data_IF_612091083802
#
_entry.id   IF_612091083802
#
_cell.length_a   1.000
_cell.length_b   1.000
_cell.length_c   1.000
_cell.angle_alpha   90.00
_cell.angle_beta   90.00
_cell.angle_gamma   90.00
#
_symmetry.space_group_name_H-M   'P 1'
#
loop_
_entity.id
_entity.type
_entity.pdbx_description
1 polymer ?
#
# COMPACT_ATOMS: atom_id res chain seq x y z
N UNK A 1 23.89 -61.08 6.49
CA UNK A 1 24.44 -62.47 6.04
C UNK A 1 23.41 -63.35 5.06
N UNK A 2 24.04 -64.25 3.67
CA UNK A 2 22.98 -64.01 2.85
C UNK A 2 23.18 -63.72 1.63
N UNK A 3 23.61 -64.15 0.81
CA UNK A 3 23.66 -63.96 -0.83
C UNK A 3 23.02 -65.15 -1.18
N UNK A 4 22.00 -64.88 -2.67
CA UNK A 4 22.72 -65.59 -4.19
C UNK A 4 22.36 -64.34 -4.80
N UNK A 5 23.21 -64.27 -6.08
CA UNK A 5 23.67 -65.14 -7.07
C UNK A 5 23.10 -64.81 -8.54
N UNK A 6 23.52 -64.45 -9.45
CA UNK A 6 22.96 -63.83 -10.78
C UNK A 6 22.83 -64.99 -11.52
N UNK A 7 21.45 -65.34 -12.46
CA UNK A 7 21.83 -65.63 -14.02
C UNK A 7 21.26 -64.73 -15.09
N UNK A 8 21.76 -64.85 -16.18
CA UNK A 8 21.38 -63.86 -17.64
C UNK A 8 20.42 -65.01 -18.32
N UNK A 9 19.58 -64.25 -18.97
CA UNK A 9 19.21 -64.87 -20.40
C UNK A 9 18.50 -63.09 -21.27
N UNK A 10 18.59 -62.53 -22.22
CA UNK A 10 18.84 -62.90 -23.14
C UNK A 10 18.75 -62.25 -24.79
N UNK A 11 18.39 -61.37 -25.39
CA UNK A 11 17.85 -61.37 -26.64
C UNK A 11 16.49 -60.55 -26.84
N UNK A 12 16.02 -59.75 -27.57
CA UNK A 12 17.01 -59.47 -28.94
C UNK A 12 16.69 -57.55 -29.40
N UNK A 13 17.06 -57.18 -30.37
CA UNK A 13 17.23 -56.00 -30.73
C UNK A 13 17.23 -55.87 -32.20
N UNK A 14 17.50 -55.01 -33.18
CA UNK A 14 15.88 -54.03 -33.36
C UNK A 14 15.74 -54.20 -34.53
N UNK A 15 15.27 -53.73 -35.63
CA UNK A 15 16.02 -52.55 -36.41
C UNK A 15 14.86 -51.51 -36.13
N UNK A 16 14.61 -49.67 -36.52
CA UNK A 16 15.67 -49.23 -37.63
C UNK A 16 15.35 -48.67 -38.81
N UNK A 17 15.84 -47.98 -39.32
CA UNK A 17 16.43 -47.39 -40.51
C UNK A 17 14.64 -46.35 -40.91
N UNK A 18 15.11 -45.27 -41.10
CA UNK A 18 15.08 -43.60 -41.19
C UNK A 18 15.65 -43.13 -42.65
N UNK A 19 14.98 -41.93 -42.84
CA UNK A 19 15.40 -40.43 -43.72
C UNK A 19 15.16 -39.78 -43.50
N UNK A 20 16.16 -38.24 -42.94
CA UNK A 20 15.46 -37.20 -43.90
C UNK A 20 16.07 -36.69 -45.10
N UNK A 21 15.65 -35.67 -46.10
CA UNK A 21 16.13 -34.24 -45.63
C UNK A 21 15.31 -33.01 -46.59
N UNK A 22 16.45 -31.59 -45.79
CA UNK A 22 16.36 -30.59 -46.12
C UNK A 22 15.33 -30.44 -47.69
N UNK A 23 14.99 -28.80 -47.31
CA UNK A 23 15.65 -27.74 -47.71
C UNK A 23 14.85 -26.40 -47.16
N UNK A 24 15.80 -25.14 -47.34
CA UNK A 24 15.48 -23.97 -47.50
C UNK A 24 15.76 -23.80 -49.05
N UNK A 25 15.58 -22.47 -49.16
CA UNK A 25 16.09 -21.21 -50.11
C UNK A 25 15.86 -20.01 -49.85
N UNK A 26 16.61 -19.24 -50.00
CA UNK A 26 16.42 -17.43 -49.94
C UNK A 26 15.63 -16.78 -51.18
N UNK A 27 15.55 -15.76 -51.02
CA UNK A 27 15.38 -14.29 -51.66
C UNK A 27 14.25 -14.40 -52.95
N UNK A 28 13.73 -12.88 -52.69
CA UNK A 28 13.87 -11.90 -54.06
C UNK A 28 13.12 -10.90 -53.79
N UNK A 29 13.68 -9.22 -53.87
CA UNK A 29 13.27 -7.99 -53.76
C UNK A 29 12.51 -8.12 -55.09
N UNK A 30 11.51 -6.96 -54.78
CA UNK A 30 11.53 -5.76 -55.83
C UNK A 30 11.70 -4.08 -55.29
N UNK A 31 12.11 -3.66 -55.91
CA UNK A 31 12.06 -2.32 -55.92
C UNK A 31 10.56 -1.77 -56.81
N UNK A 32 9.71 -1.14 -56.31
CA UNK A 32 9.30 0.08 -57.07
C UNK A 32 9.67 1.50 -57.05
N UNK A 33 10.47 2.47 -57.80
CA UNK A 33 10.54 3.68 -57.65
C UNK A 33 9.49 4.51 -59.14
N UNK A 34 9.19 5.72 -59.56
CA UNK A 34 8.66 6.11 -60.15
C UNK A 34 6.69 6.36 -59.96
N UNK A 35 6.39 7.76 -60.05
CA UNK A 35 7.32 8.65 -60.78
C UNK A 35 6.14 10.23 -59.85
N UNK A 36 6.90 11.30 -59.88
CA UNK A 36 6.78 12.83 -60.17
C UNK A 36 4.90 13.48 -59.79
N UNK A 37 5.58 14.60 -58.89
CA UNK A 37 4.91 15.69 -59.26
C UNK A 37 3.38 16.06 -59.65
N UNK A 38 3.19 17.61 -58.84
CA UNK A 38 2.37 18.71 -58.55
C UNK A 38 1.88 19.54 -59.81
N UNK A 39 1.25 20.37 -60.01
CA UNK A 39 0.55 21.33 -58.87
C UNK A 39 -0.74 21.28 -59.53
N UNK A 40 -1.70 22.44 -58.11
CA UNK A 40 -2.66 23.19 -58.11
C UNK A 40 -3.99 23.63 -59.43
N UNK A 41 -5.03 24.10 -59.02
CA UNK A 41 -5.69 25.60 -59.14
C UNK A 41 -6.53 25.56 -57.72
N UNK A 42 -6.49 26.67 -57.21
CA UNK A 42 -7.24 27.88 -57.30
C UNK A 42 -8.70 27.48 -57.20
N UNK A 43 -9.75 28.16 -56.74
CA UNK A 43 -11.07 28.96 -56.67
C UNK A 43 -11.38 30.03 -55.68
N UNK A 44 -11.08 31.60 -56.12
CA UNK A 44 -11.80 32.50 -55.23
C UNK A 44 -13.02 32.76 -55.02
N UNK A 45 -14.06 33.06 -54.19
CA UNK A 45 -14.83 34.15 -54.61
C UNK A 45 -15.56 34.02 -53.02
N UNK A 46 -14.86 35.30 -52.25
CA UNK A 46 -15.94 36.81 -51.91
C UNK A 46 -16.75 36.60 -51.55
N UNK A 47 -17.03 37.82 -50.55
CA UNK A 47 -18.69 38.43 -49.91
C UNK A 47 -18.67 38.18 -48.18
N UNK A 48 -19.02 39.22 -47.73
CA UNK A 48 -19.75 40.34 -47.40
C UNK A 48 -19.21 41.55 -46.32
N UNK A 49 -19.44 42.84 -46.82
CA UNK A 49 -19.17 43.63 -45.54
C UNK A 49 -20.35 43.99 -44.61
N UNK A 50 -19.66 44.08 -43.42
CA UNK A 50 -20.34 44.64 -42.42
C UNK A 50 -19.96 45.48 -41.20
N UNK A 51 -20.42 46.85 -41.00
CA UNK A 51 -19.76 48.06 -40.54
C UNK A 51 -19.93 48.41 -38.96
N UNK A 52 -19.18 48.58 -38.14
CA UNK A 52 -18.77 48.24 -36.77
C UNK A 52 -19.80 49.17 -35.68
N UNK A 53 -20.16 48.53 -35.04
CA UNK A 53 -20.93 48.72 -33.56
C UNK A 53 -20.24 49.26 -32.64
N UNK A 54 -20.29 50.24 -31.73
CA UNK A 54 -19.77 50.71 -30.92
C UNK A 54 -19.86 49.90 -29.62
N UNK A 55 -19.33 49.45 -28.34
CA UNK A 55 -19.11 48.63 -27.28
C UNK A 55 -20.13 49.05 -25.98
N UNK A 56 -20.75 48.12 -25.79
CA UNK A 56 -21.35 48.04 -24.33
C UNK A 56 -20.54 48.66 -23.51
N UNK A 57 -20.36 49.47 -22.60
CA UNK A 57 -19.61 49.00 -20.91
C UNK A 57 -19.37 47.83 -20.86
N UNK A 58 -18.41 47.81 -19.66
CA UNK A 58 -18.42 46.17 -18.98
C UNK A 58 -19.25 46.10 -17.91
N UNK A 59 -19.69 44.69 -17.86
CA UNK A 59 -20.35 44.07 -17.31
C UNK A 59 -19.24 44.13 -15.95
N UNK A 60 -19.73 43.79 -14.55
CA UNK A 60 -18.59 43.63 -13.90
C UNK A 60 -17.93 41.96 -14.02
N UNK A 61 -16.58 41.63 -13.89
CA UNK A 61 -16.09 40.77 -13.61
C UNK A 61 -16.91 39.37 -12.53
N UNK A 62 -17.14 38.81 -13.67
CA UNK A 62 -17.19 37.12 -12.77
C UNK A 62 -16.38 36.59 -12.41
N UNK A 63 -15.74 36.08 -11.04
CA UNK A 63 -14.45 35.92 -10.33
C UNK A 63 -14.32 34.66 -10.77
N UNK A 64 -12.73 34.18 -11.80
CA UNK A 64 -12.63 33.13 -12.27
C UNK A 64 -12.41 31.63 -11.81
N UNK A 65 -12.89 30.98 -12.60
CA UNK A 65 -13.49 29.28 -11.72
C UNK A 65 -12.19 28.37 -11.30
N UNK A 66 -11.22 29.20 -10.82
CA UNK A 66 -9.99 28.69 -10.40
C UNK A 66 -10.15 28.96 -8.41
N UNK A 67 -11.18 30.08 -7.95
CA UNK A 67 -11.56 30.34 -6.80
C UNK A 67 -12.39 29.44 -5.84
N UNK A 68 -13.33 28.31 -6.79
CA UNK A 68 -13.91 27.54 -6.47
C UNK A 68 -13.16 26.18 -6.00
N UNK A 69 -11.93 25.97 -6.33
CA UNK A 69 -10.42 25.17 -5.84
C UNK A 69 -9.81 25.59 -4.68
N UNK A 70 -10.40 26.85 -3.95
CA UNK A 70 -9.70 27.39 -2.81
C UNK A 70 -9.67 26.46 -2.07
N UNK A 71 -8.75 25.75 -0.64
CA UNK A 71 -9.19 25.62 0.24
C UNK A 71 -9.77 26.22 1.52
N UNK A 72 -9.73 27.69 1.47
CA UNK A 72 -10.53 28.77 1.85
C UNK A 72 -12.03 29.04 1.46
N UNK A 73 -12.75 28.19 0.15
CA UNK A 73 -13.83 27.87 -0.19
C UNK A 73 -14.47 27.33 0.31
N UNK A 74 -13.97 25.82 0.35
CA UNK A 74 -14.49 24.56 0.96
C UNK A 74 -14.83 24.99 2.79
N UNK A 75 -13.30 25.42 3.21
CA UNK A 75 -13.78 25.82 4.66
C UNK A 75 -15.15 26.71 4.69
N UNK A 76 -15.02 27.98 3.87
CA UNK A 76 -16.60 28.66 3.73
C UNK A 76 -18.28 27.93 3.36
N UNK A 77 -17.77 27.00 2.63
CA UNK A 77 -18.89 25.88 2.25
C UNK A 77 -19.40 24.92 3.38
N UNK A 78 -18.34 24.57 4.12
CA UNK A 78 -18.65 23.98 5.40
C UNK A 78 -19.16 24.61 6.39
N UNK A 79 -18.59 26.02 6.80
CA UNK A 79 -18.93 26.97 7.42
C UNK A 79 -20.29 27.15 6.99
N UNK A 80 -20.93 27.29 5.66
CA UNK A 80 -22.02 27.72 5.64
C UNK A 80 -23.44 26.51 5.84
N UNK A 81 -22.79 25.35 5.90
CA UNK A 81 -23.80 24.23 6.02
C UNK A 81 -23.58 23.95 7.31
N UNK A 82 -23.14 24.12 8.19
CA UNK A 82 -22.60 24.35 9.82
C UNK A 82 -23.65 25.76 10.23
N UNK A 83 -23.58 26.63 9.64
CA UNK A 83 -25.00 27.75 9.52
C UNK A 83 -26.22 27.29 9.66
N UNK A 84 -26.03 26.69 8.34
CA UNK A 84 -27.60 25.85 8.22
C UNK A 84 -28.20 25.00 8.92
N UNK A 85 -27.13 24.30 9.90
CA UNK A 85 -27.74 23.36 10.93
C UNK A 85 -27.62 23.97 12.14
N UNK A 86 -26.69 25.30 12.24
CA UNK A 86 -27.40 25.90 13.68
C UNK A 86 -28.96 26.72 13.53
N UNK A 87 -29.35 26.99 12.57
CA UNK A 87 -30.47 27.87 12.72
C UNK A 87 -31.69 27.03 11.94
N UNK A 88 -31.55 25.91 11.68
CA UNK A 88 -32.78 24.94 11.68
C UNK A 88 -33.04 23.63 12.96
N UNK A 89 -32.18 24.67 14.19
CA UNK A 89 -31.91 23.73 15.73
C UNK A 89 -32.38 25.30 16.46
N UNK A 90 -32.30 25.93 16.01
CA UNK A 90 -32.64 27.41 17.07
C UNK A 90 -34.10 27.36 17.57
N UNK A 91 -34.87 26.42 17.87
CA UNK A 91 -36.28 26.33 18.82
C UNK A 91 -36.32 26.33 20.20
N UNK A 92 -35.38 27.61 21.09
CA UNK A 92 -35.52 27.74 22.51
C UNK A 92 -36.62 28.65 22.54
N UNK A 93 -38.04 28.04 23.07
CA UNK A 93 -38.70 29.26 23.40
C UNK A 93 -38.41 29.40 24.96
N UNK A 94 -37.97 30.42 25.31
CA UNK A 94 -38.16 31.02 26.78
C UNK A 94 -38.96 31.99 27.24
N UNK A 95 -40.03 31.04 27.54
CA UNK A 95 -41.35 31.59 28.05
C UNK A 95 -41.32 32.20 29.53
N UNK A 96 -41.78 33.17 29.87
CA UNK A 96 -40.95 33.78 31.35
C UNK A 96 -42.53 32.82 31.83
N UNK A 97 -41.76 32.77 32.99
CA UNK A 97 -42.47 32.39 34.45
C UNK A 97 -42.53 32.55 35.67
N UNK A 98 -42.79 33.93 36.07
CA UNK A 98 -43.45 34.48 37.06
C UNK A 98 -42.66 33.70 38.50
N UNK A 99 -42.44 35.36 39.35
CA UNK A 99 -41.95 35.00 40.55
C UNK A 99 -42.81 34.45 42.05
N UNK A 100 -42.03 33.24 42.55
CA UNK A 100 -42.32 33.10 44.16
C UNK A 100 -41.05 32.75 44.26
N UNK A 101 -40.74 32.88 45.74
CA UNK A 101 -39.21 32.91 46.37
C UNK A 101 -39.63 31.40 47.38
N UNK A 102 -37.95 31.08 47.62
CA UNK A 102 -37.86 30.14 48.74
C UNK A 102 -38.19 28.67 48.62
N UNK A 103 -37.51 28.48 47.57
CA UNK A 103 -36.60 27.10 48.08
C UNK A 103 -35.34 26.75 48.16
N UNK A 104 -34.41 26.38 48.92
CA UNK A 104 -33.06 26.28 48.62
C UNK A 104 -32.57 25.72 47.39
N UNK A 105 -32.85 26.42 46.85
CA UNK A 105 -31.97 25.99 45.25
C UNK A 105 -29.96 25.39 45.61
N UNK A 106 -30.15 23.93 44.77
CA UNK A 106 -29.30 23.33 44.53
C UNK A 106 -28.43 24.21 43.50
N UNK A 107 -27.17 25.22 43.62
CA UNK A 107 -26.56 25.68 42.74
C UNK A 107 -26.47 25.08 41.45
N UNK A 108 -27.02 25.80 40.79
CA UNK A 108 -26.41 25.12 38.89
C UNK A 108 -25.70 24.69 38.70
N UNK A 109 -25.28 23.02 38.78
CA UNK A 109 -23.98 22.46 38.68
C UNK A 109 -23.48 23.57 37.68
N UNK A 110 -21.85 23.61 37.35
CA UNK A 110 -21.24 23.75 36.55
C UNK A 110 -20.76 23.40 35.41
N UNK A 111 -21.47 23.82 33.80
CA UNK A 111 -21.69 22.65 33.02
C UNK A 111 -20.05 22.43 32.84
N UNK A 112 -20.30 20.62 32.62
CA UNK A 112 -19.28 19.82 32.43
C UNK A 112 -18.87 19.13 31.28
N UNK A 113 -18.06 18.64 30.58
CA UNK A 113 -17.82 18.20 29.11
C UNK A 113 -19.13 17.44 28.75
N UNK A 114 -19.52 16.55 29.75
CA UNK A 114 -20.90 15.56 29.56
C UNK A 114 -22.07 16.60 28.96
N UNK A 115 -22.23 18.05 29.49
CA UNK A 115 -23.10 18.79 28.65
C UNK A 115 -23.17 19.51 27.69
N UNK A 116 -22.14 19.03 26.58
CA UNK A 116 -21.72 19.41 25.41
C UNK A 116 -22.77 18.72 24.75
N UNK A 117 -23.70 19.45 23.62
CA UNK A 117 -23.93 18.97 22.30
C UNK A 117 -23.03 17.81 21.53
N UNK A 118 -23.64 16.08 21.12
CA UNK A 118 -22.65 15.57 20.90
C UNK A 118 -22.49 16.15 18.92
N UNK A 119 -22.67 16.84 18.59
CA UNK A 119 -22.13 17.93 17.36
C UNK A 119 -21.17 18.88 17.41
N UNK A 120 -21.20 19.22 18.85
CA UNK A 120 -20.18 19.86 19.09
C UNK A 120 -19.01 19.39 19.90
N UNK A 121 -18.95 17.91 20.19
CA UNK A 121 -18.19 16.97 20.57
C UNK A 121 -17.83 16.58 19.47
N UNK A 122 -18.59 15.72 18.38
CA UNK A 122 -18.18 14.90 17.04
C UNK A 122 -17.05 16.27 16.46
N UNK A 123 -17.53 17.63 16.35
CA UNK A 123 -16.39 18.60 15.76
C UNK A 123 -14.89 18.91 16.23
N UNK A 124 -15.07 18.75 18.14
CA UNK A 124 -13.67 18.24 19.02
C UNK A 124 -12.95 17.20 18.26
N UNK A 125 -13.84 15.86 18.01
CA UNK A 125 -13.53 14.74 17.57
C UNK A 125 -12.71 14.49 16.19
N UNK A 126 -13.27 15.28 15.73
CA UNK A 126 -12.37 15.28 13.88
C UNK A 126 -11.44 15.72 13.61
N UNK A 127 -10.93 16.60 15.24
CA UNK A 127 -9.44 16.76 14.48
C UNK A 127 -8.46 16.07 15.46
N UNK A 128 -9.05 15.18 16.14
CA UNK A 128 -7.98 14.22 16.97
C UNK A 128 -7.78 12.81 15.99
N UNK A 129 -6.41 12.23 16.59
CA UNK A 129 -6.47 10.65 15.97
C UNK A 129 -7.37 9.91 16.66
N UNK A 130 -7.60 8.56 15.78
CA UNK A 130 -8.52 7.60 15.96
C UNK A 130 -8.56 6.61 17.01
N UNK A 131 -7.40 6.52 17.36
CA UNK A 131 -6.96 6.48 19.36
C UNK A 131 -6.91 7.04 20.54
N UNK A 132 -6.89 8.15 19.85
CA UNK A 132 -7.63 9.37 20.84
C UNK A 132 -9.09 9.28 21.03
N UNK A 133 -9.88 9.64 19.78
CA UNK A 133 -11.07 9.64 19.61
C UNK A 133 -11.88 7.90 20.18
N UNK A 134 -10.93 7.44 20.45
CA UNK A 134 -10.88 6.09 21.20
C UNK A 134 -11.05 6.37 22.70
N UNK A 135 -10.16 7.25 23.10
CA UNK A 135 -9.82 7.48 24.66
C UNK A 135 -10.86 8.52 25.16
N UNK A 136 -11.42 9.53 24.15
CA UNK A 136 -12.27 10.59 24.86
C UNK A 136 -13.78 9.56 24.97
N UNK A 137 -14.14 8.91 24.05
CA UNK A 137 -15.84 8.22 23.93
C UNK A 137 -15.66 7.40 25.30
N UNK A 138 -14.64 7.46 25.99
CA UNK A 138 -14.86 6.06 27.71
C UNK A 138 -14.86 7.35 28.36
N UNK A 139 -14.68 8.99 27.95
CA UNK A 139 -15.03 9.41 29.26
C UNK A 139 -16.38 10.43 29.72
N UNK A 140 -17.14 10.51 28.72
CA UNK A 140 -18.78 10.77 28.80
C UNK A 140 -19.44 10.37 28.04
N UNK A 141 -21.19 10.35 27.77
CA UNK A 141 -22.25 9.94 27.07
C UNK A 141 -21.81 11.32 25.94
N UNK A 142 -21.60 12.20 25.96
CA UNK A 142 -21.70 13.43 24.43
C UNK A 142 -20.58 12.33 23.71
N UNK A 143 -19.10 12.35 24.26
CA UNK A 143 -18.13 11.93 23.27
C UNK A 143 -18.32 10.89 22.90
N UNK A 144 -19.16 10.22 23.86
CA UNK A 144 -19.68 8.24 23.24
C UNK A 144 -20.13 8.22 22.03
N UNK A 145 -21.41 9.38 22.37
CA UNK A 145 -22.09 9.47 21.02
C UNK A 145 -21.91 10.09 19.92
N UNK A 146 -20.98 10.76 19.82
CA UNK A 146 -20.58 11.61 18.82
C UNK A 146 -19.34 10.53 18.33
N UNK A 147 -18.32 10.03 18.86
CA UNK A 147 -17.80 9.22 18.09
C UNK A 147 -18.02 7.84 17.25
N UNK A 148 -19.63 7.74 17.54
CA UNK A 148 -20.20 7.06 16.50
C UNK A 148 -20.33 7.45 15.15
N UNK A 149 -20.40 9.17 14.71
CA UNK A 149 -20.63 9.70 13.64
C UNK A 149 -19.82 9.46 12.47
N UNK A 150 -20.81 8.58 11.14
CA UNK A 150 -19.77 8.31 10.29
C UNK A 150 -18.74 9.52 9.68
N UNK A 151 -19.45 10.87 9.47
CA UNK A 151 -18.53 11.50 9.00
C UNK A 151 -17.12 11.43 9.64
N UNK A 152 -16.82 11.56 11.08
CA UNK A 152 -15.48 11.19 11.86
C UNK A 152 -14.74 10.34 11.09
N UNK A 153 -15.09 9.33 10.69
CA UNK A 153 -14.33 8.00 10.61
C UNK A 153 -14.25 8.46 9.13
N UNK A 154 -15.23 8.85 7.98
CA UNK A 154 -14.75 9.26 6.56
C UNK A 154 -14.10 10.04 6.60
N UNK A 155 -13.44 11.32 7.26
CA UNK A 155 -12.18 11.98 7.29
C UNK A 155 -10.92 10.88 7.77
N UNK A 156 -10.80 10.00 8.36
CA UNK A 156 -9.97 9.25 9.03
C UNK A 156 -9.76 7.85 7.68
N UNK A 157 -10.58 7.65 6.80
CA UNK A 157 -10.18 6.62 5.74
C UNK A 157 -9.58 7.18 5.01
N UNK A 158 -8.69 6.56 3.92
CA UNK A 158 -8.31 7.04 2.84
C UNK A 158 -8.90 7.08 2.02
N UNK A 159 -9.23 8.13 0.77
CA UNK A 159 -10.21 8.65 0.14
C UNK A 159 -10.87 7.64 -0.72
N UNK A 160 -9.88 6.66 -1.41
CA UNK A 160 -9.71 5.43 -2.00
C UNK A 160 -10.65 3.79 -1.72
N UNK A 161 -11.18 4.64 0.10
CA UNK A 161 -11.04 2.89 0.99
C UNK A 161 -12.27 1.99 0.17
N UNK A 162 -13.47 2.76 -0.68
CA UNK A 162 -13.81 1.47 -1.39
C UNK A 162 -13.17 0.58 -2.23
N UNK A 163 -12.51 0.84 -3.33
CA UNK A 163 -11.81 0.42 -3.59
C UNK A 163 -10.75 -0.49 -3.22
N UNK A 164 -9.40 -0.18 -1.79
CA UNK A 164 -9.67 -1.15 -1.20
C UNK A 164 -10.51 -2.18 -0.38
N UNK A 165 -11.51 -1.69 0.28
CA UNK A 165 -12.23 -2.77 0.47
C UNK A 165 -12.85 -3.97 -0.43
N UNK A 166 -13.43 -3.44 -1.59
CA UNK A 166 -13.55 -4.15 -2.75
C UNK A 166 -12.42 -5.54 -3.54
N UNK A 167 -11.17 -4.73 -3.25
CA UNK A 167 -10.44 -5.76 -3.56
C UNK A 167 -9.61 -6.46 -2.61
N UNK A 168 -9.85 -6.20 -0.91
CA UNK A 168 -9.73 -6.87 -0.12
C UNK A 168 -10.71 -8.03 0.49
N UNK A 169 -11.78 -7.53 0.69
CA UNK A 169 -12.89 -7.97 0.75
C UNK A 169 -13.93 -8.63 0.10
N UNK A 170 -14.14 -7.88 -1.03
CA UNK A 170 -15.58 -8.27 -2.48
C UNK A 170 -16.67 -7.62 -1.68
N UNK A 171 -17.99 -7.80 -2.26
CA UNK A 171 -19.09 -6.73 -1.68
C UNK A 171 -19.02 -7.26 -0.48
N UNK A 172 -18.42 -7.83 0.35
CA UNK A 172 -18.81 -8.10 1.72
C UNK A 172 -18.98 -7.19 2.63
N UNK A 173 -19.02 -5.89 2.15
CA UNK A 173 -19.06 -4.69 3.69
C UNK A 173 -20.10 -4.02 3.06
N UNK A 174 -20.43 -3.68 2.27
CA UNK A 174 -21.35 -2.17 1.77
C UNK A 174 -21.55 -2.02 3.26
N UNK A 175 -22.80 -2.84 4.13
CA UNK A 175 -23.41 -2.60 4.55
C UNK A 175 -23.01 -1.86 6.30
N UNK A 176 -21.42 -1.70 6.31
CA UNK A 176 -21.04 -1.33 7.71
C UNK A 176 -20.44 0.15 7.94
N UNK A 177 -20.92 0.51 9.22
CA UNK A 177 -20.65 1.93 9.32
C UNK A 177 -19.24 2.26 9.07
N UNK A 178 -18.61 3.69 8.42
CA UNK A 178 -17.17 3.94 8.19
C UNK A 178 -16.51 3.49 9.58
N UNK A 179 -16.55 3.41 10.62
CA UNK A 179 -16.10 3.58 12.00
C UNK A 179 -15.97 1.59 11.61
N UNK A 180 -16.50 0.82 11.63
CA UNK A 180 -16.02 -0.20 11.28
C UNK A 180 -15.90 -0.96 10.33
N UNK A 181 -15.92 0.03 9.43
CA UNK A 181 -15.37 0.03 8.10
C UNK A 181 -13.49 0.16 8.43
N UNK A 182 -13.10 1.32 8.92
CA UNK A 182 -12.16 1.52 9.29
C UNK A 182 -11.34 0.50 10.36
N UNK A 183 -12.28 0.00 11.68
CA UNK A 183 -11.84 -0.85 12.88
C UNK A 183 -11.23 -2.41 12.24
N UNK A 184 -12.30 -2.61 10.91
CA UNK A 184 -11.48 -3.79 10.04
C UNK A 184 -10.55 -4.01 8.69
N UNK A 185 -10.42 -2.26 8.24
CA UNK A 185 -9.06 -2.22 7.87
C UNK A 185 -7.74 -1.87 8.58
N UNK A 186 -8.02 -1.72 9.75
CA UNK A 186 -7.32 -1.42 10.80
C UNK A 186 -6.32 -3.18 11.04
N UNK A 187 -7.06 -4.35 10.72
CA UNK A 187 -6.74 -5.41 11.14
C UNK A 187 -5.83 -6.07 10.06
N UNK A 188 -4.91 -6.59 10.18
CA UNK A 188 -4.21 -7.73 8.96
C UNK A 188 -5.12 -8.21 8.66
N UNK A 189 -5.47 -7.81 6.76
CA UNK A 189 -6.74 -8.64 6.33
C UNK A 189 -5.84 -9.07 5.09
N UNK A 190 -5.61 -10.27 4.72
CA UNK A 190 -4.96 -11.21 3.70
C UNK A 190 -5.68 -11.11 2.34
N UNK A 191 -4.84 -10.96 1.44
CA UNK A 191 -5.51 -11.44 -0.13
C UNK A 191 -4.49 -11.73 -0.68
N UNK A 192 -4.58 -11.94 -2.10
CA UNK A 192 -3.88 -13.12 -2.99
C UNK A 192 -2.68 -14.54 -2.54
N UNK A 193 -4.22 -15.44 -2.11
CA UNK A 193 -3.86 -16.75 -1.58
C UNK A 193 -3.14 -16.66 -0.15
N UNK A 194 -3.66 -15.25 0.72
CA UNK A 194 -2.73 -14.97 2.36
C UNK A 194 -1.25 -14.74 1.77
N UNK A 195 -0.68 -14.78 0.43
CA UNK A 195 0.60 -14.22 0.30
C UNK A 195 0.95 -13.02 0.52
N UNK A 196 -0.38 -12.25 0.91
CA UNK A 196 0.38 -10.72 0.56
C UNK A 196 -1.04 -10.16 1.81
N UNK A 197 -0.42 -9.03 2.58
CA UNK A 197 -1.38 -8.78 3.48
C UNK A 197 -1.29 -7.32 3.80
N UNK A 198 -2.73 -6.77 3.76
CA UNK A 198 -2.87 -4.98 3.83
C UNK A 198 -3.24 -4.31 5.24
N UNK A 199 -3.00 -3.34 5.77
CA UNK A 199 -3.77 -2.52 6.91
C UNK A 199 -3.92 -1.34 6.43
N UNK A 200 -4.34 -0.35 7.63
CA UNK A 200 -4.24 1.24 8.04
C UNK A 200 -3.48 0.79 9.52
N UNK A 201 -2.26 1.81 9.50
CA UNK A 201 -2.03 2.34 10.47
C UNK A 201 -3.12 3.12 11.60
N UNK A 202 -2.99 2.84 12.67
CA UNK A 202 -4.38 2.81 13.60
C UNK A 202 -4.39 4.53 14.12
N UNK A 203 -2.99 5.10 14.34
CA UNK A 203 -2.94 6.58 14.51
C UNK A 203 -3.13 7.82 13.18
N UNK A 204 -2.73 7.04 11.76
CA UNK A 204 -2.78 8.27 10.66
C UNK A 204 -3.62 7.78 9.76
N UNK A 205 -4.38 6.31 9.76
CA UNK A 205 -5.69 6.14 8.37
C UNK A 205 -4.71 5.62 7.30
N UNK A 206 -2.65 5.69 7.37
CA UNK A 206 -2.58 5.89 6.39
C UNK A 206 -2.18 3.94 6.15
N UNK A 207 -2.50 3.29 4.52
CA UNK A 207 -1.99 2.28 4.25
C UNK A 207 -0.57 1.46 4.27
N UNK A 208 -1.04 0.43 4.57
CA UNK A 208 0.30 -0.36 4.35
C UNK A 208 0.32 -1.67 4.44
N UNK A 209 1.29 -1.98 3.34
CA UNK A 209 0.85 -3.30 3.00
C UNK A 209 2.41 -4.44 3.29
N UNK A 210 1.96 -5.84 3.24
CA UNK A 210 3.41 -6.80 2.88
C UNK A 210 3.58 -7.77 2.13
N UNK A 211 4.10 -8.39 1.64
CA UNK A 211 4.55 -9.57 0.77
C UNK A 211 4.74 -10.65 1.25
N UNK A 212 4.42 -11.83 1.66
CA UNK A 212 5.37 -12.61 2.57
C UNK A 212 6.72 -13.60 1.43
N UNK A 213 7.23 -13.96 1.96
CA UNK A 213 8.24 -14.95 1.10
C UNK A 213 7.96 -16.06 0.31
N UNK A 214 7.23 -16.22 0.64
CA UNK A 214 5.72 -17.32 -0.56
C UNK A 214 4.93 -16.55 -1.25
N UNK A 215 5.39 -15.19 -1.40
CA UNK A 215 4.75 -14.30 -2.38
C UNK A 215 5.71 -13.75 -3.24
N UNK A 216 6.86 -14.24 -3.31
CA UNK A 216 8.37 -13.72 -3.57
C UNK A 216 8.80 -14.95 -4.07
N UNK A 217 9.37 -14.44 -5.82
CA UNK A 217 9.27 -15.31 -6.73
C UNK A 217 11.40 -15.50 -5.89
N UNK A 218 11.62 -16.81 -5.69
CA UNK A 218 13.30 -16.90 -5.02
C UNK A 218 13.72 -18.28 -5.49
N UNK A 219 14.74 -17.38 -6.44
CA UNK A 219 15.60 -18.49 -7.16
C UNK A 219 15.82 -19.50 -6.31
N UNK A 220 15.70 -20.91 -6.95
CA UNK A 220 15.53 -22.31 -6.22
C UNK A 220 15.15 -22.89 -5.11
N UNK A 221 14.13 -21.51 -4.27
CA UNK A 221 12.91 -22.27 -3.66
C UNK A 221 12.93 -23.34 -3.23
N UNK A 222 12.24 -23.98 -4.13
CA UNK A 222 11.68 -25.58 -4.12
C UNK A 222 13.11 -26.44 -3.59
N UNK A 223 14.39 -26.19 -3.70
CA UNK A 223 15.55 -26.90 -3.77
C UNK A 223 15.78 -26.78 -2.12
N UNK A 224 15.92 -28.01 -1.47
CA UNK A 224 15.79 -28.30 0.38
C UNK A 224 17.41 -28.19 0.08
N UNK A 225 18.04 -27.90 -0.61
CA UNK A 225 19.61 -28.04 -0.41
C UNK A 225 19.95 -26.88 -0.21
N UNK A 226 18.96 -25.61 -0.70
CA UNK A 226 19.48 -24.10 -0.86
C UNK A 226 18.29 -23.27 0.31
N UNK A 227 17.26 -23.96 0.43
CA UNK A 227 16.02 -22.92 1.09
C UNK A 227 15.47 -24.03 1.93
N UNK A 228 14.71 -23.69 3.23
CA UNK A 228 14.02 -24.21 3.97
C UNK A 228 12.88 -23.16 4.11
N UNK A 229 11.71 -23.57 4.69
CA UNK A 229 10.48 -22.99 5.69
C UNK A 229 10.84 -23.04 6.67
N UNK A 230 10.77 -21.98 7.74
CA UNK A 230 10.92 -21.74 9.14
C UNK A 230 9.81 -21.23 9.55
N UNK A 231 8.98 -21.96 10.51
CA UNK A 231 7.79 -21.95 11.00
C UNK A 231 8.04 -21.15 12.36
N UNK A 232 7.70 -19.52 12.36
CA UNK A 232 7.81 -18.60 13.31
C UNK A 232 6.72 -17.78 13.88
N UNK A 233 6.48 -17.55 15.06
CA UNK A 233 5.72 -16.52 15.59
C UNK A 233 6.26 -15.10 15.40
N UNK A 234 7.38 -15.05 15.14
CA UNK A 234 8.18 -13.50 14.61
C UNK A 234 7.81 -12.85 13.47
N UNK A 235 7.29 -13.44 12.44
CA UNK A 235 6.48 -13.32 11.22
C UNK A 235 5.07 -13.27 11.62
N UNK A 236 4.82 -11.93 10.88
CA UNK A 236 2.70 -11.68 10.50
C UNK A 236 2.42 -13.00 9.24
N UNK A 237 3.06 -13.89 8.80
CA UNK A 237 2.84 -14.99 7.96
C UNK A 237 2.90 -16.15 8.75
N UNK A 238 3.68 -15.85 9.67
CA UNK A 238 3.49 -17.85 10.46
C UNK A 238 5.19 -18.15 10.12
N UNK A 239 5.68 -17.92 8.94
CA UNK A 239 6.90 -19.19 8.35
C UNK A 239 7.53 -17.90 7.45
N UNK A 240 8.99 -18.09 7.37
CA UNK A 240 10.06 -17.27 7.03
C UNK A 240 10.83 -18.51 5.85
N UNK A 241 11.66 -17.99 4.66
CA UNK A 241 12.70 -18.55 3.97
C UNK A 241 13.96 -18.29 4.50
N UNK A 242 14.26 -19.68 4.80
CA UNK A 242 15.75 -19.67 5.30
C UNK A 242 17.12 -20.01 4.13
N UNK A 243 17.68 -19.74 3.67
CA UNK A 243 18.92 -19.58 2.97
C UNK A 243 19.86 -20.38 4.13
N UNK A 244 20.24 -21.96 3.26
CA UNK A 244 21.14 -22.54 3.75
C UNK A 244 22.14 -22.20 3.51
N UNK A 245 22.49 -21.98 2.17
CA UNK A 245 23.68 -22.09 1.05
C UNK A 245 23.49 -21.51 -0.19
N UNK A 246 24.26 -20.99 -0.95
CA UNK A 246 24.15 -20.10 -2.64
C UNK A 246 25.10 -19.67 -3.18
N UNK A 247 25.22 -19.55 -4.26
CA UNK A 247 25.89 -18.33 -5.10
C UNK A 247 25.60 -17.80 -5.66
N UNK A 248 24.39 -18.10 -6.69
CA UNK A 248 23.76 -16.64 -7.32
C UNK A 248 22.31 -16.84 -6.09
N UNK A 249 22.58 -15.23 -5.74
CA UNK A 249 21.20 -14.95 -4.80
C UNK A 249 20.30 -13.99 -5.68
N UNK A 250 19.26 -14.30 -5.77
CA UNK A 250 17.68 -13.44 -6.53
C UNK A 250 16.47 -13.79 -5.77
N UNK A 251 15.89 -12.93 -5.78
CA UNK A 251 14.77 -12.69 -4.81
C UNK A 251 13.92 -11.63 -5.83
N UNK A 252 12.33 -12.16 -5.96
CA UNK A 252 11.78 -11.01 -7.37
C UNK A 252 10.59 -10.92 -6.48
N UNK A 253 9.79 -9.63 -6.40
CA UNK A 253 8.04 -9.74 -6.10
C UNK A 253 7.56 -8.67 -7.07
N UNK A 254 6.26 -8.94 -7.15
CA UNK A 254 5.52 -7.91 -7.90
C UNK A 254 4.34 -7.92 -7.14
N UNK A 255 3.84 -6.89 -7.18
CA UNK A 255 2.22 -6.33 -6.20
C UNK A 255 1.54 -4.93 -7.11
N UNK A 256 -0.21 -5.56 -7.34
CA UNK A 256 -0.92 -4.37 -8.18
C UNK A 256 -1.72 -4.13 -7.11
N UNK A 257 -1.69 -2.59 -6.32
CA UNK A 257 -2.54 -1.85 -5.28
C UNK A 257 -2.79 -0.93 -5.33
N UNK A 258 -3.97 -0.57 -5.28
CA UNK A 258 -4.88 0.75 -5.75
C UNK A 258 -4.58 1.45 -3.98
N UNK A 259 -2.59 1.79 -4.07
CA UNK A 259 -2.52 2.98 -3.00
C UNK A 259 -3.42 4.12 -3.00
N UNK A 260 -3.81 4.82 -1.67
CA UNK A 260 -4.00 6.20 -2.51
C UNK A 260 -2.54 6.91 -2.69
N UNK A 261 -3.31 7.87 -2.60
CA UNK A 261 -1.68 9.14 -2.99
C UNK A 261 -1.08 9.44 -1.94
N UNK A 262 0.14 9.57 -2.15
CA UNK A 262 1.27 9.79 -1.05
C UNK A 262 2.60 8.91 -1.26
N UNK A 263 3.95 9.61 -0.66
CA UNK A 263 4.75 8.88 -0.81
C UNK A 263 5.26 7.67 0.10
N UNK A 264 5.34 6.69 -0.40
CA UNK A 264 5.91 5.60 0.33
C UNK A 264 7.46 4.74 0.17
N UNK A 265 7.80 3.87 0.92
CA UNK A 265 8.81 3.53 0.99
C UNK A 265 8.79 2.27 1.22
N UNK A 266 9.56 1.75 0.29
CA UNK A 266 9.96 -0.19 0.04
C UNK A 266 10.73 -0.50 1.52
N UNK A 267 10.34 -1.85 2.00
CA UNK A 267 11.74 -2.12 2.82
C UNK A 267 11.79 -3.90 3.02
N UNK A 268 12.71 -4.48 2.75
CA UNK A 268 12.60 -5.72 2.93
C UNK A 268 13.16 -6.31 4.46
N UNK A 269 12.25 -6.88 4.94
CA UNK A 269 12.44 -7.40 6.70
C UNK A 269 13.23 -8.97 6.36
N UNK A 270 14.45 -8.92 6.65
CA UNK A 270 15.83 -10.01 6.57
C UNK A 270 16.38 -9.60 8.04
N UNK A 271 16.83 -11.77 8.27
CA UNK A 271 17.62 -11.35 9.84
C UNK A 271 19.24 -12.42 8.82
N UNK A 272 20.54 -11.70 9.67
CA UNK A 272 21.27 -13.19 9.44
C UNK A 272 21.31 -14.04 10.87
N UNK A 273 21.77 -14.91 10.14
CA UNK A 273 20.86 -16.27 11.87
C UNK A 273 19.67 -16.62 11.33
N UNK A 274 19.70 -18.04 12.18
CA UNK A 274 18.78 -18.86 12.57
C UNK A 274 17.56 -18.66 13.88
N UNK A 275 16.73 -17.76 14.13
CA UNK A 275 15.76 -18.13 15.28
C UNK A 275 15.75 -19.24 15.24
N UNK A 276 15.90 -19.50 16.41
CA UNK A 276 15.65 -20.96 17.28
C UNK A 276 14.15 -20.81 18.08
N UNK A 277 13.29 -21.60 18.37
CA UNK A 277 12.06 -21.58 18.98
C UNK A 277 12.83 -20.87 20.59
N UNK A 278 11.86 -20.07 21.24
CA UNK A 278 12.15 -19.86 22.31
C UNK A 278 12.28 -20.87 23.63
N UNK A 279 13.77 -21.34 24.16
CA UNK A 279 13.69 -22.26 25.09
C UNK A 279 13.93 -21.03 26.34
N UNK A 280 13.07 -22.01 27.47
CA UNK A 280 13.10 -21.17 28.86
C UNK A 280 12.63 -19.37 28.47
N UNK A 281 12.02 -19.42 27.03
CA UNK A 281 11.53 -17.69 27.02
C UNK A 281 12.42 -16.91 26.80
N UNK A 282 13.65 -17.33 26.39
CA UNK A 282 14.66 -16.41 26.22
C UNK A 282 15.30 -16.92 24.54
N UNK A 283 15.31 -15.55 23.25
CA UNK A 283 15.15 -15.76 21.98
C UNK A 283 16.83 -16.08 21.69
N UNK A 284 16.99 -17.34 20.87
CA UNK A 284 18.69 -17.54 20.50
C UNK A 284 18.68 -17.82 19.08
N UNK A 285 19.38 -16.61 18.44
CA UNK A 285 19.86 -16.91 17.06
C UNK A 285 20.46 -17.39 17.07
N UNK A 286 20.75 -18.56 16.11
CA UNK A 286 22.25 -19.90 15.75
C UNK A 286 22.82 -18.67 14.18
N UNK A 287 23.90 -17.97 14.65
CA UNK A 287 24.58 -17.27 13.40
C UNK A 287 25.59 -18.65 13.08
N UNK A 288 26.24 -19.78 13.45
CA UNK A 288 27.13 -20.81 13.07
C UNK A 288 26.88 -20.93 11.47
N UNK A 289 25.50 -20.54 10.33
CA UNK A 289 25.81 -20.99 9.14
C UNK A 289 25.60 -19.70 8.07
N UNK A 290 26.08 -17.96 8.81
CA UNK A 290 26.22 -16.97 8.39
C UNK A 290 27.78 -16.82 7.99
N UNK A 291 27.75 -16.49 6.36
CA UNK A 291 28.87 -15.84 5.95
C UNK A 291 27.93 -15.45 4.62
N UNK A 292 29.34 -14.59 3.91
CA UNK A 292 29.35 -13.96 2.58
C UNK A 292 28.69 -12.80 2.56
N UNK A 293 27.85 -12.53 3.26
CA UNK A 293 26.74 -11.25 3.13
C UNK A 293 27.35 -9.95 2.83
N UNK A 294 29.32 -10.05 3.61
CA UNK A 294 29.98 -8.95 3.72
C UNK A 294 30.86 -8.75 2.75
N UNK A 295 30.99 -9.58 1.99
CA UNK A 295 32.13 -10.06 0.59
C UNK A 295 31.38 -8.52 -0.46
N UNK A 296 30.60 -9.08 -0.63
CA UNK A 296 29.86 -7.64 -1.84
C UNK A 296 28.77 -7.12 -1.52
N UNK A 297 28.29 -5.64 -1.56
CA UNK A 297 26.70 -5.26 -0.91
C UNK A 297 25.40 -6.22 -2.10
N UNK A 298 24.74 -6.13 -1.32
CA UNK A 298 23.59 -6.97 -1.86
C UNK A 298 22.97 -5.41 -2.64
N UNK A 299 21.71 -5.97 -3.69
CA UNK A 299 21.55 -4.53 -4.53
C UNK A 299 19.74 -4.72 -4.43
N UNK A 300 19.29 -4.05 -4.05
CA UNK A 300 17.88 -3.57 -3.90
C UNK A 300 17.42 -2.76 -5.32
N UNK A 301 15.93 -3.36 -5.90
CA UNK A 301 16.17 -2.36 -7.11
C UNK A 301 14.33 -2.23 -7.14
N UNK A 302 13.40 -1.29 -7.33
CA UNK A 302 12.24 -1.04 -7.77
C UNK A 302 12.01 -0.64 -8.90
N UNK A 303 10.58 -1.11 -9.26
CA UNK A 303 10.10 -0.31 -11.00
C UNK A 303 8.52 -0.17 -10.20
N UNK A 304 8.43 0.78 -10.89
CA UNK A 304 6.49 1.26 -10.57
C UNK A 304 5.97 0.92 -12.47
N UNK A 305 4.97 1.29 -12.45
CA UNK A 305 3.61 1.30 -13.68
C UNK A 305 3.96 2.98 -14.45
N UNK A 306 4.56 3.79 -13.32
CA UNK A 306 4.10 5.49 -13.46
C UNK A 306 5.32 5.30 -13.66
N UNK A 307 6.68 4.56 -14.39
CA UNK A 307 8.04 4.40 -15.07
C UNK A 307 9.00 4.73 -13.64
N UNK A 308 9.13 5.39 -12.44
CA UNK A 308 9.76 5.56 -11.43
C UNK A 308 10.51 4.26 -11.03
N UNK A 309 12.03 4.43 -11.37
CA UNK A 309 13.54 3.30 -11.09
C UNK A 309 13.82 3.90 -9.86
N UNK A 310 14.56 3.13 -8.97
CA UNK A 310 15.21 3.20 -7.99
C UNK A 310 16.18 2.07 -8.08
N UNK A 311 17.21 2.39 -7.10
CA UNK A 311 18.20 1.16 -6.69
C UNK A 311 19.28 1.21 -5.57
N UNK A 312 19.41 0.68 -4.69
CA UNK A 312 20.12 1.02 -3.58
C UNK A 312 21.23 0.00 -3.47
N UNK A 313 22.36 0.00 -2.87
CA UNK A 313 23.28 -1.19 -2.39
C UNK A 313 23.71 -0.98 -0.58
N UNK A 314 23.55 -1.96 0.01
CA UNK A 314 24.14 -1.72 1.52
C UNK A 314 24.63 -3.55 1.65
N UNK A 315 25.44 -3.76 2.38
CA UNK A 315 26.21 -5.21 2.85
C UNK A 315 25.09 -5.42 4.47
N UNK A 316 24.92 -6.44 4.42
CA UNK A 316 24.43 -7.39 5.20
C UNK A 316 25.12 -7.66 6.38
N UNK A 317 25.71 -6.64 7.58
CA UNK A 317 26.11 -7.27 8.65
C UNK A 317 26.23 -7.15 9.99
N UNK A 318 24.80 -7.24 10.02
CA UNK A 318 24.17 -7.35 11.35
C UNK A 318 23.37 -8.71 11.54
N UNK A 319 23.87 -9.33 12.44
CA UNK A 319 23.30 -11.07 12.77
C UNK A 319 22.63 -10.81 14.23
N UNK A 320 21.73 -11.74 14.42
CA UNK A 320 20.82 -11.64 15.72
C UNK A 320 19.71 -11.02 15.90
N UNK A 321 19.48 -10.11 14.89
CA UNK A 321 18.44 -9.25 14.96
C UNK A 321 17.29 -9.38 13.49
N UNK A 322 16.48 -9.05 13.89
CA UNK A 322 15.83 -8.85 11.99
C UNK A 322 16.14 -7.10 11.87
N UNK A 323 16.09 -6.71 10.94
CA UNK A 323 16.60 -5.38 10.19
C UNK A 323 15.59 -5.13 8.63
N UNK A 324 15.39 -3.59 8.50
CA UNK A 324 14.17 -3.19 7.74
C UNK A 324 15.70 -2.34 6.69
N UNK A 325 15.90 -3.30 5.44
CA UNK A 325 16.73 -2.84 4.60
C UNK A 325 15.98 -2.21 3.62
N UNK A 326 16.29 -0.90 3.52
CA UNK A 326 15.39 0.31 2.79
C UNK A 326 15.68 0.34 1.03
N UNK A 327 15.07 -0.35 0.65
CA UNK A 327 15.04 0.00 -1.13
C UNK A 327 15.35 1.07 -1.49
N UNK A 328 13.96 1.91 -1.48
CA UNK A 328 13.52 2.93 -2.05
C UNK A 328 12.66 3.83 -1.62
N UNK A 329 12.46 5.37 -2.30
CA UNK A 329 10.69 5.56 -2.14
C UNK A 329 10.50 5.89 -3.06
N UNK A 330 9.37 5.93 -3.15
CA UNK A 330 8.30 6.47 -4.53
C UNK A 330 7.23 7.20 -4.08
N UNK A 331 6.76 7.71 -5.03
CA UNK A 331 5.35 8.11 -5.22
C UNK A 331 4.04 7.89 -5.89
N UNK A 332 2.98 8.30 -5.67
CA UNK A 332 1.71 7.38 -6.25
C UNK A 332 0.88 8.25 -6.21
N UNK A 333 0.64 9.15 -7.72
CA UNK A 333 0.04 10.31 -8.32
C UNK A 333 -1.45 10.56 -8.34
N UNK A 334 -1.86 8.70 -8.65
CA UNK A 334 -2.88 8.89 -9.02
C UNK A 334 -4.09 7.96 -8.06
N UNK A 335 -5.42 8.39 -7.55
CA UNK A 335 -5.63 7.42 -6.29
C UNK A 335 -6.93 6.42 -7.08
N UNK A 336 -6.78 5.99 -8.19
CA UNK A 336 -8.39 5.97 -9.10
C UNK A 336 -7.47 4.10 -9.87
N UNK A 337 -6.01 4.73 -9.92
CA UNK A 337 -5.30 3.51 -10.80
C UNK A 337 -5.12 2.38 -9.65
N UNK A 338 -4.78 1.28 -9.98
CA UNK A 338 -3.69 0.25 -9.03
C UNK A 338 -2.29 0.91 -9.37
N UNK A 339 -1.41 1.25 -8.78
CA UNK A 339 0.20 1.09 -8.65
C UNK A 339 0.58 -0.44 -8.68
N UNK A 340 1.17 -0.89 -9.69
CA UNK A 340 1.83 -2.25 -10.15
C UNK A 340 3.29 -1.61 -9.73
N UNK A 341 3.58 -2.58 -8.83
CA UNK A 341 4.82 -2.15 -8.00
C UNK A 341 5.67 -3.64 -8.44
N UNK A 342 7.17 -3.80 -9.21
CA UNK A 342 7.79 -4.71 -9.45
C UNK A 342 9.23 -4.09 -8.07
N UNK A 343 10.04 -5.49 -7.93
CA UNK A 343 10.93 -4.99 -6.78
C UNK A 343 11.81 -6.29 -6.98
N UNK A 344 13.12 -6.08 -6.51
CA UNK A 344 14.09 -7.33 -6.79
C UNK A 344 14.92 -7.00 -5.26
N UNK A 345 16.15 -7.96 -5.10
CA UNK A 345 16.99 -8.01 -4.28
C UNK A 345 17.77 -9.30 -4.61
N UNK A 346 19.21 -8.53 -5.11
CA UNK A 346 19.80 -9.41 -5.65
C UNK A 346 21.35 -9.45 -5.14
N UNK A 347 22.23 -10.17 -5.50
CA UNK A 347 23.65 -10.24 -5.39
C UNK A 347 24.19 -11.44 -5.85
N UNK A 348 23.95 -11.30 -7.26
CA UNK A 348 24.84 -13.07 -8.37
C UNK A 348 26.28 -12.18 -8.56
N UNK A 349 26.58 -13.57 -7.45
CA UNK A 349 28.52 -13.45 -7.66
C UNK A 349 29.05 -15.20 -7.34
N UNK A 350 29.45 -15.46 -8.43
CA UNK A 350 29.65 -17.09 -8.16
C UNK A 350 30.93 -17.06 -7.81
N UNK A 351 31.74 -15.51 -7.33
CA UNK A 351 33.37 -15.97 -6.60
C UNK A 351 33.68 -16.41 -4.93
N UNK A 352 32.22 -16.21 -4.04
CA UNK A 352 32.03 -17.11 -2.77
C UNK A 352 30.36 -17.67 -2.55
N UNK A 353 30.39 -18.42 -1.85
CA UNK A 353 28.56 -18.67 -1.09
C UNK A 353 28.27 -17.64 0.05
N UNK A 354 27.06 -17.74 0.00
CA UNK A 354 26.17 -16.87 1.04
C UNK A 354 25.12 -18.03 1.78
N UNK A 355 25.39 -17.47 2.67
CA UNK A 355 24.38 -18.53 3.70
C UNK A 355 23.89 -17.74 4.63
N UNK A 356 22.87 -18.59 5.84
CA UNK A 356 22.46 -18.36 7.22
C UNK A 356 21.21 -17.34 6.51
N UNK A 357 20.39 -16.45 5.95
CA UNK A 357 19.47 -15.88 6.02
C UNK A 357 18.58 -16.11 5.98
N UNK A 358 17.46 -14.81 6.96
CA UNK A 358 16.34 -15.40 7.29
C UNK A 358 14.92 -14.13 6.22
N UNK A 359 14.82 -14.24 5.33
CA UNK A 359 13.85 -13.40 4.14
C UNK A 359 12.49 -14.28 4.87
N UNK A 360 11.74 -12.73 5.52
CA UNK A 360 10.58 -12.96 6.44
C UNK A 360 9.63 -12.34 5.00
N UNK A 361 9.78 -10.88 4.62
CA UNK A 361 8.58 -10.46 3.94
C UNK A 361 8.82 -8.92 3.40
N UNK A 362 8.29 -8.64 2.07
CA UNK A 362 8.26 -7.27 1.52
C UNK A 362 7.47 -6.46 2.86
N UNK A 363 7.94 -5.22 2.48
CA UNK A 363 7.15 -3.90 3.30
C UNK A 363 7.03 -3.24 2.99
N UNK A 364 5.74 -2.11 2.47
CA UNK A 364 5.63 -0.86 1.97
C UNK A 364 4.64 -0.11 2.92
N UNK A 365 5.11 0.71 3.50
CA UNK A 365 4.53 2.01 4.54
C UNK A 365 4.74 3.58 3.62
N UNK A 366 4.11 4.25 4.20
CA UNK A 366 4.11 5.73 4.16
C UNK A 366 5.27 6.08 4.78
N UNK A 367 6.05 6.69 3.85
CA UNK A 367 7.58 7.05 4.15
C UNK A 367 8.11 8.13 5.23
N UNK A 368 6.45 8.83 6.31
CA UNK A 368 6.72 9.19 7.22
C UNK A 368 7.00 8.20 8.45
N UNK A 369 6.89 7.33 7.59
CA UNK A 369 7.15 6.16 9.06
C UNK A 369 8.76 5.41 9.02
N UNK A 370 9.58 5.68 8.33
CA UNK A 370 10.85 5.32 7.61
C UNK A 370 11.53 5.15 9.22
N UNK A 371 11.73 6.39 9.88
CA UNK A 371 12.01 6.84 11.62
C UNK A 371 11.80 5.97 12.36
N UNK A 372 9.56 5.65 12.44
CA UNK A 372 9.47 4.43 13.44
C UNK A 372 10.06 3.07 12.67
N UNK A 373 10.57 2.70 11.61
CA UNK A 373 11.30 1.73 11.42
C UNK A 373 12.74 0.90 11.81
N UNK A 374 13.09 2.45 12.07
CA UNK A 374 14.72 2.36 12.32
C UNK A 374 14.61 1.68 14.07
N UNK A 375 13.49 1.79 14.71
CA UNK A 375 13.48 1.85 16.25
C UNK A 375 12.32 0.00 16.62
N UNK A 376 12.67 -0.72 15.53
CA UNK A 376 12.36 -2.09 15.71
C UNK A 376 13.05 -2.79 16.25
#
# INVERSE_FOLDING_TARGET
MVSPSYSHTSGRCPPSFSKEPNKQPNTILPQLVFNASLPSTHHQQVSYFLPPLNPPCPLPPYPPLSLLYSPSFLSLSFSRIAVYCLTMGAGFSSVFKSENPVTVGSLPSKPGLGDLPESCAAMILGYLDPPEICKLAKLNRAFRGASWADFIWESKLPSNYQTIVGKVFGDGLENLGKRDVYTRLCQPNSFDDGTKTVWLDKSTGSVCLSISSKGLAITGIDDRRYWNHIPTEESRFCSVAYLQQIWWFEVDGEVEFPFPVGTYSLFFRLQLGRSSQKRFGRRVCNIEHVHGWDIKPVRFQLWTSEGHYASSQCFLTEPGKWNYYHVADFVVENPNASTKIKLSMTQIDCTHTKGGLCLDSVLIYPSEFRERLKHF
#
